data_IF_106355416455
#
_entry.id   IF_106355416455
#
_cell.length_a   1.000
_cell.length_b   1.000
_cell.length_c   1.000
_cell.angle_alpha   90.00
_cell.angle_beta   90.00
_cell.angle_gamma   90.00
#
_symmetry.space_group_name_H-M   'P 1'
#
loop_
_entity.id
_entity.type
_entity.pdbx_description
1 polymer ?
#
# COMPACT_ATOMS: atom_id res chain seq x y z
N UNK A 1 18.58 -2.93 -0.41
CA UNK A 1 18.55 -3.96 -0.99
C UNK A 1 19.87 -4.22 -1.94
N UNK A 2 20.93 -4.03 -1.48
CA UNK A 2 22.53 -4.28 -1.97
C UNK A 2 23.08 -5.64 -2.44
N UNK A 3 22.33 -6.24 -1.97
CA UNK A 3 22.42 -7.39 -2.46
C UNK A 3 21.22 -8.17 -4.10
N UNK A 4 20.98 -7.39 -4.36
CA UNK A 4 19.74 -7.48 -5.59
C UNK A 4 18.47 -8.58 -5.76
N UNK A 5 18.23 -8.90 -4.51
CA UNK A 5 17.37 -9.85 -4.06
C UNK A 5 16.15 -9.62 -4.03
N UNK A 6 16.11 -8.50 -3.82
CA UNK A 6 14.67 -7.46 -3.71
C UNK A 6 13.98 -7.42 -5.43
N UNK A 7 13.04 -7.53 -4.74
CA UNK A 7 12.24 -7.33 -6.31
C UNK A 7 10.53 -6.57 -5.78
N UNK A 8 9.76 -6.11 -6.84
CA UNK A 8 8.59 -5.35 -6.59
C UNK A 8 7.62 -5.72 -7.76
N UNK A 9 6.07 -6.13 -7.22
CA UNK A 9 5.19 -6.42 -8.47
C UNK A 9 4.09 -5.31 -7.86
N UNK A 10 3.79 -4.84 -8.89
CA UNK A 10 2.20 -4.27 -8.91
C UNK A 10 1.20 -5.08 -8.77
N UNK A 11 0.13 -4.50 -8.39
CA UNK A 11 -1.39 -5.05 -8.59
C UNK A 11 -2.22 -3.53 -8.58
N UNK A 12 -3.32 -3.94 -9.34
CA UNK A 12 -4.66 -2.97 -8.77
C UNK A 12 -5.27 -2.33 -8.34
N UNK A 13 -4.71 -3.21 -6.86
CA UNK A 13 -5.06 -1.86 -5.23
C UNK A 13 -3.68 -2.05 -4.88
N UNK A 14 -2.69 -1.69 -5.38
CA UNK A 14 -1.44 -1.70 -4.48
C UNK A 14 -0.31 -2.37 -4.82
N UNK A 15 0.93 -3.05 -3.79
CA UNK A 15 2.15 -3.65 -4.20
C UNK A 15 2.55 -4.58 -3.37
N UNK A 16 3.44 -5.34 -4.18
CA UNK A 16 4.00 -6.83 -3.33
C UNK A 16 5.54 -6.06 -3.32
N UNK A 17 6.28 -5.90 -2.19
CA UNK A 17 7.67 -6.03 -2.04
C UNK A 17 8.05 -7.52 -1.40
N UNK A 18 8.91 -8.02 -2.40
CA UNK A 18 9.96 -9.46 -2.20
C UNK A 18 11.13 -9.48 -1.74
N UNK A 19 11.49 -10.13 -0.71
CA UNK A 19 12.94 -10.61 -0.04
C UNK A 19 12.89 -11.91 -0.26
N UNK A 20 14.36 -12.12 0.15
CA UNK A 20 14.72 -13.66 0.19
C UNK A 20 13.45 -14.94 1.41
N UNK A 21 13.47 -14.03 2.49
CA UNK A 21 12.67 -14.38 3.45
C UNK A 21 12.15 -13.81 3.99
N UNK A 22 11.16 -12.81 3.47
CA UNK A 22 10.10 -11.54 4.19
C UNK A 22 9.26 -11.45 2.71
N UNK A 23 8.33 -10.58 2.60
CA UNK A 23 7.03 -9.76 1.89
C UNK A 23 6.61 -8.59 2.80
N UNK A 24 6.61 -7.70 1.73
CA UNK A 24 5.33 -6.69 2.44
C UNK A 24 4.41 -6.72 1.30
N UNK A 25 3.26 -6.55 1.80
CA UNK A 25 1.77 -6.26 0.48
C UNK A 25 1.30 -4.88 1.05
N UNK A 26 1.23 -4.39 -0.10
CA UNK A 26 0.59 -2.99 0.35
C UNK A 26 -0.25 -3.06 -0.79
N UNK A 27 -1.82 -2.83 0.23
CA UNK A 27 -2.87 -2.13 0.05
C UNK A 27 -2.99 -0.83 -0.21
N UNK A 28 -3.47 -0.11 -1.03
CA UNK A 28 -3.91 1.53 -1.55
C UNK A 28 -5.27 1.68 -2.02
N UNK A 29 -5.76 2.54 -1.51
CA UNK A 29 -7.07 3.05 -1.78
C UNK A 29 -7.18 5.10 -2.01
N UNK A 30 -7.90 5.08 -3.15
CA UNK A 30 -8.37 6.61 -3.05
C UNK A 30 -9.28 7.01 -3.79
N UNK A 31 -9.49 8.26 -2.95
CA UNK A 31 -10.81 8.71 -3.83
C UNK A 31 -10.93 9.22 -5.58
N UNK A 32 -9.58 9.15 -5.98
CA UNK A 32 -9.29 9.44 -7.24
C UNK A 32 -8.88 8.48 -8.24
N UNK A 33 -8.92 7.19 -7.72
CA UNK A 33 -8.65 6.00 -7.93
C UNK A 33 -7.13 5.63 -7.84
N UNK A 34 -6.32 4.59 -7.89
CA UNK A 34 -4.66 4.54 -7.89
C UNK A 34 -4.29 3.61 -8.78
N UNK A 35 -3.00 4.67 -9.37
CA UNK A 35 -1.98 3.63 -10.36
C UNK A 35 -1.19 3.11 -10.03
N UNK A 36 -0.64 2.08 -9.93
CA UNK A 36 0.62 1.30 -9.41
C UNK A 36 1.41 0.89 -10.78
N UNK A 37 2.91 1.45 -10.61
CA UNK A 37 4.18 0.69 -11.44
C UNK A 37 4.90 0.46 -10.45
N UNK A 38 5.81 -0.48 -11.50
CA UNK A 38 6.85 -0.78 -10.75
C UNK A 38 8.27 -0.53 -11.25
N UNK A 39 9.25 0.92 -10.62
CA UNK A 39 10.00 1.51 -11.76
C UNK A 39 11.35 1.36 -11.45
N UNK A 40 12.22 1.97 -11.88
CA UNK A 40 13.61 2.29 -11.57
C UNK A 40 14.42 3.35 -11.31
N UNK A 41 15.06 3.84 -10.52
CA UNK A 41 15.65 5.07 -9.89
C UNK A 41 16.80 5.22 -11.82
N UNK A 42 16.75 6.41 -11.97
CA UNK A 42 17.44 7.12 -12.98
C UNK A 42 18.99 7.31 -12.68
N UNK A 43 19.51 5.82 -12.57
CA UNK A 43 20.70 6.30 -11.99
C UNK A 43 21.60 4.64 -13.18
N UNK A 44 22.68 4.83 -13.07
CA UNK A 44 23.42 3.30 -13.65
C UNK A 44 22.72 2.18 -13.83
N UNK A 45 22.61 1.66 -14.95
CA UNK A 45 21.87 0.12 -14.54
C UNK A 45 22.28 -0.70 -13.64
N UNK A 46 23.26 -1.17 -13.30
CA UNK A 46 23.75 -2.04 -12.39
C UNK A 46 23.46 -1.81 -11.29
N UNK A 47 23.32 -0.81 -10.65
CA UNK A 47 23.07 -0.15 -9.47
C UNK A 47 21.35 0.17 -9.55
N UNK A 48 20.71 0.56 -10.76
CA UNK A 48 19.15 0.73 -10.85
C UNK A 48 18.05 -0.77 -10.42
N UNK A 49 19.08 -1.77 -11.03
CA UNK A 49 18.34 -3.27 -10.87
C UNK A 49 18.06 -3.47 -9.53
N UNK A 50 18.76 -3.39 -8.63
CA UNK A 50 19.06 -3.33 -6.93
C UNK A 50 18.41 -2.53 -6.58
N UNK A 51 18.19 -1.61 -6.72
CA UNK A 51 16.25 -0.73 -6.20
C UNK A 51 15.64 -0.20 -6.94
N UNK A 52 14.84 -1.42 -7.36
CA UNK A 52 13.18 -1.64 -7.48
C UNK A 52 12.42 -0.60 -6.25
N UNK A 53 11.50 0.03 -7.15
CA UNK A 53 10.35 0.88 -6.18
C UNK A 53 9.05 0.51 -6.88
N UNK A 54 7.77 0.77 -5.99
CA UNK A 54 6.79 1.37 -6.33
C UNK A 54 6.58 2.33 -6.87
N UNK A 55 5.77 2.87 -7.38
CA UNK A 55 5.35 4.68 -7.61
C UNK A 55 3.56 3.95 -7.69
N UNK A 56 3.04 4.76 -6.12
CA UNK A 56 1.94 4.52 -6.14
C UNK A 56 1.02 6.37 -6.51
N UNK A 57 0.31 6.61 -7.49
CA UNK A 57 -0.14 7.66 -7.66
C UNK A 57 -1.72 7.65 -7.84
N UNK A 58 -2.35 9.09 -7.89
CA UNK A 58 -3.95 8.68 -8.01
C UNK A 58 -4.19 9.02 -9.49
N UNK A 59 -4.87 8.01 -10.26
CA UNK A 59 -5.07 8.40 -11.61
C UNK A 59 -6.44 9.40 -11.99
N UNK A 60 -6.98 9.81 -11.18
CA UNK A 60 -7.79 10.92 -11.75
C UNK A 60 -6.69 12.64 -10.92
N UNK A 61 -6.26 13.51 -11.88
CA UNK A 61 -5.67 14.86 -11.18
C UNK A 61 -6.92 15.46 -10.08
N UNK A 62 -6.51 15.82 -9.07
CA UNK A 62 -7.02 16.47 -7.93
C UNK A 62 -6.48 17.24 -7.51
N UNK A 63 -6.62 18.94 -7.22
CA UNK A 63 -6.01 19.36 -6.54
C UNK A 63 -6.18 19.25 -4.80
N UNK A 64 -6.52 18.29 -4.22
CA UNK A 64 -6.29 17.51 -2.81
C UNK A 64 -6.87 16.08 -3.54
N UNK A 65 -5.79 15.48 -2.86
CA UNK A 65 -5.32 13.85 -2.89
C UNK A 65 -5.53 13.67 -1.77
N UNK A 66 -6.41 12.30 -1.25
CA UNK A 66 -6.44 11.53 -0.02
C UNK A 66 -6.41 10.29 -0.44
N UNK A 67 -5.47 9.80 -0.09
CA UNK A 67 -4.70 7.88 -0.20
C UNK A 67 -4.31 7.19 0.91
N UNK A 68 -4.95 6.52 1.24
CA UNK A 68 -4.64 5.07 2.37
C UNK A 68 -4.24 4.34 1.89
N UNK A 69 -3.17 3.90 2.89
CA UNK A 69 -1.90 2.79 2.23
C UNK A 69 -2.18 1.84 3.47
N UNK A 70 -2.31 0.44 3.45
CA UNK A 70 -1.82 -0.39 4.50
C UNK A 70 -0.97 -1.39 4.03
N UNK A 71 0.18 -1.28 4.52
CA UNK A 71 1.20 -2.18 4.73
C UNK A 71 1.71 -3.63 5.46
N UNK A 72 1.26 -4.37 4.92
CA UNK A 72 1.71 -5.63 6.20
C UNK A 72 2.76 -6.08 5.73
N UNK A 73 3.61 -6.87 7.01
CA UNK A 73 4.77 -7.24 6.82
C UNK A 73 4.16 -8.83 6.89
N UNK A 74 4.91 -9.82 5.96
CA UNK A 74 4.79 -11.11 6.29
C UNK A 74 6.02 -11.90 6.22
N UNK A 75 6.40 -12.78 6.68
CA UNK A 75 7.08 -13.80 6.37
C UNK A 75 7.08 -14.31 4.43
N UNK A 76 8.23 -14.81 4.16
CA UNK A 76 7.63 -15.56 2.25
C UNK A 76 7.00 -16.57 2.56
N UNK A 77 5.78 -16.63 1.94
CA UNK A 77 4.98 -17.94 1.79
C UNK A 77 3.98 -17.80 2.76
N UNK A 78 3.93 -16.82 3.47
CA UNK A 78 2.88 -16.39 4.69
C UNK A 78 1.64 -15.45 4.04
N UNK A 79 0.56 -16.08 4.32
CA UNK A 79 -0.53 -15.00 4.07
C UNK A 79 -0.45 -13.79 4.93
N UNK A 80 -0.54 -12.51 4.37
CA UNK A 80 0.01 -11.36 5.16
C UNK A 80 -1.41 -11.06 6.11
N UNK A 81 -2.48 -11.46 6.02
CA UNK A 81 -3.81 -11.15 6.39
C UNK A 81 -5.16 -10.70 5.45
N UNK A 82 -5.85 -10.16 4.73
CA UNK A 82 -6.91 -9.51 4.11
C UNK A 82 -7.02 -8.30 4.43
N UNK A 83 -7.21 -7.25 3.49
CA UNK A 83 -7.18 -6.28 3.78
C UNK A 83 -8.48 -5.63 3.16
N UNK A 84 -9.50 -5.14 3.67
CA UNK A 84 -10.54 -4.54 2.74
C UNK A 84 -10.27 -3.08 3.00
N UNK A 85 -10.47 -2.21 2.07
CA UNK A 85 -10.25 -0.54 2.08
C UNK A 85 -11.57 -0.15 1.23
N UNK A 86 -12.75 0.40 1.76
CA UNK A 86 -13.64 0.89 1.77
C UNK A 86 -13.94 2.39 1.99
N UNK A 87 -14.44 3.10 0.99
CA UNK A 87 -14.83 4.42 0.92
C UNK A 87 -16.59 4.41 1.44
N UNK A 88 -16.51 5.02 3.22
CA UNK A 88 -18.15 5.05 3.89
C UNK A 88 -19.02 6.33 3.14
N UNK A 89 -17.95 7.49 3.10
CA UNK A 89 -18.34 8.61 2.62
C UNK A 89 -17.46 9.88 2.18
N UNK A 90 -17.53 10.91 1.85
CA UNK A 90 -16.65 12.04 0.74
C UNK A 90 -15.33 12.01 1.94
N UNK A 91 -15.57 11.76 3.25
CA UNK A 91 -14.41 11.95 4.21
C UNK A 91 -14.26 11.08 5.00
N UNK A 92 -14.59 9.85 4.72
CA UNK A 92 -13.89 8.61 5.74
C UNK A 92 -13.81 7.51 4.83
N UNK A 93 -12.59 6.70 5.08
CA UNK A 93 -12.03 5.44 4.78
C UNK A 93 -12.66 4.99 6.30
N UNK A 94 -12.92 3.23 5.98
CA UNK A 94 -12.86 1.95 6.26
C UNK A 94 -11.84 1.50 6.08
N UNK A 95 -10.99 0.56 6.91
CA UNK A 95 -9.98 -0.55 7.06
C UNK A 95 -10.43 -1.61 7.83
N UNK A 96 -10.55 -2.45 7.09
CA UNK A 96 -10.68 -4.00 7.73
C UNK A 96 -9.55 -4.67 7.87
N UNK A 97 -9.07 -5.24 8.57
CA UNK A 97 -7.84 -5.97 8.69
C UNK A 97 -8.39 -7.23 9.47
N UNK A 98 -8.29 -8.22 8.66
CA UNK A 98 -8.57 -9.80 8.78
C UNK A 98 -7.40 -10.76 8.51
N UNK A 99 -6.76 -11.31 9.82
CA UNK A 99 -6.08 -12.17 10.06
C UNK A 99 -6.73 -13.31 10.79
N UNK A 100 -6.56 -14.72 10.53
CA UNK A 100 -7.30 -15.71 11.68
C UNK A 100 -8.39 -15.03 11.63
N UNK A 101 -8.60 -15.11 13.54
CA UNK A 101 -10.20 -14.76 13.81
C UNK A 101 -9.92 -13.64 14.16
N UNK A 102 -9.10 -12.60 14.63
CA UNK A 102 -8.82 -11.03 14.71
C UNK A 102 -9.36 -10.54 13.39
N UNK A 103 -10.29 -9.53 13.73
CA UNK A 103 -10.97 -8.76 12.69
C UNK A 103 -10.32 -7.05 13.55
N UNK A 104 -9.46 -6.38 12.79
CA UNK A 104 -9.90 -4.54 13.48
C UNK A 104 -10.17 -4.00 12.37
N UNK A 105 -10.92 -3.12 13.11
CA UNK A 105 -11.30 -2.06 11.99
C UNK A 105 -10.51 -0.14 12.22
N UNK A 106 -10.22 0.43 11.06
CA UNK A 106 -9.65 1.31 11.43
C UNK A 106 -10.76 2.43 10.58
N UNK A 107 -11.44 3.31 11.00
CA UNK A 107 -11.90 4.40 10.56
C UNK A 107 -10.92 5.47 10.05
N UNK A 108 -10.59 5.93 9.03
CA UNK A 108 -10.12 6.83 8.56
C UNK A 108 -10.57 7.86 8.11
N UNK A 109 -10.46 9.24 8.65
CA UNK A 109 -11.03 10.73 8.51
C UNK A 109 -10.06 11.49 7.75
N UNK A 110 -10.34 12.27 6.39
CA UNK A 110 -10.23 13.18 6.02
C UNK A 110 -10.25 14.46 6.47
N UNK A 111 -10.22 14.92 7.25
CA UNK A 111 -9.94 16.23 7.66
C UNK A 111 -9.67 17.56 7.44
N UNK A 112 -9.37 17.23 5.92
CA UNK A 112 -8.19 18.06 4.92
C UNK A 112 -7.35 18.63 5.58
N UNK A 113 -7.06 18.43 6.40
CA UNK A 113 -5.56 19.23 7.22
C UNK A 113 -4.56 17.55 7.70
N UNK A 114 -4.93 16.87 8.82
CA UNK A 114 -4.05 15.85 9.25
C UNK A 114 -5.46 15.23 9.41
N UNK A 115 -4.96 13.46 8.76
CA UNK A 115 -5.83 12.31 8.74
C UNK A 115 -6.02 12.24 10.03
N UNK A 116 -7.11 11.67 10.86
CA UNK A 116 -8.04 11.36 11.77
C UNK A 116 -8.23 9.56 11.66
N UNK A 117 -7.63 8.83 13.09
CA UNK A 117 -7.91 7.75 12.64
C UNK A 117 -8.73 6.84 14.62
N UNK A 118 -9.44 6.22 13.85
CA UNK A 118 -10.10 5.57 14.89
C UNK A 118 -9.98 3.87 15.06
N UNK A 119 -9.64 3.57 15.96
CA UNK A 119 -9.57 1.71 15.60
C UNK A 119 -9.82 1.22 16.72
N UNK A 120 -10.66 0.24 16.04
CA UNK A 120 -11.62 -0.50 16.51
C UNK A 120 -11.31 -2.28 16.98
N UNK A 121 -11.12 -2.93 18.38
CA UNK A 121 -10.80 -4.20 17.87
C UNK A 121 -11.68 -5.05 18.35
#
# INVERSE_FOLDING_TARGET
NLDGKGSITPASSGFKTMRPHAELHAFAASQNGIGVEALRLPIPEENAVKHPFAEVSTQTPGLESFLVTVLLPAPKGEAPGAVEISRTNAQEFLVKLNKSSRVITCRVLDTETIPEFEIAT
#
